data_IF_335391574992
#
_entry.id   IF_335391574992
#
_cell.length_a   1.000
_cell.length_b   1.000
_cell.length_c   1.000
_cell.angle_alpha   90.00
_cell.angle_beta   90.00
_cell.angle_gamma   90.00
#
_symmetry.space_group_name_H-M   'P 1'
#
loop_
_entity.id
_entity.type
_entity.pdbx_description
1 polymer ?
#
# COMPACT_ATOMS: atom_id res chain seq x y z
N UNK A 1 -6.37 16.41 49.69
CA UNK A 1 -7.83 15.95 50.37
C UNK A 1 -7.62 14.07 49.09
N UNK A 2 -7.15 13.19 49.40
CA UNK A 2 -7.32 12.35 48.73
C UNK A 2 -9.21 11.60 48.31
N UNK A 3 -9.07 10.83 47.78
CA UNK A 3 -10.08 9.85 47.04
C UNK A 3 -10.84 10.48 46.14
N UNK A 4 -11.42 9.55 44.75
CA UNK A 4 -11.59 8.06 44.58
C UNK A 4 -11.45 8.32 42.99
N UNK A 5 -10.35 7.38 42.48
CA UNK A 5 -10.49 6.80 41.15
C UNK A 5 -10.40 4.87 41.10
N UNK A 6 -12.13 4.80 40.72
CA UNK A 6 -12.40 3.24 40.89
C UNK A 6 -12.04 3.19 39.06
N UNK A 7 -10.62 1.90 39.49
CA UNK A 7 -10.31 1.14 37.96
C UNK A 7 -11.25 0.33 37.58
N UNK A 8 -11.99 -0.01 36.47
CA UNK A 8 -11.87 -1.33 36.15
C UNK A 8 -11.39 -1.59 35.04
N UNK A 9 -10.90 -2.25 35.04
CA UNK A 9 -9.95 -3.30 34.05
C UNK A 9 -10.92 -4.62 33.50
N UNK A 10 -11.86 -4.49 32.54
CA UNK A 10 -12.40 -5.84 31.49
C UNK A 10 -11.68 -5.90 30.35
N UNK A 11 -10.96 -7.12 30.12
CA UNK A 11 -10.35 -7.80 28.58
C UNK A 11 -11.91 -7.44 27.75
N UNK A 12 -11.55 -6.36 26.79
CA UNK A 12 -12.00 -6.80 25.61
C UNK A 12 -11.94 -5.28 25.10
N UNK A 13 -11.00 -5.33 23.77
CA UNK A 13 -10.63 -3.83 22.80
C UNK A 13 -12.09 -3.79 22.07
N UNK A 14 -13.01 -2.98 22.72
CA UNK A 14 -14.45 -2.69 22.18
C UNK A 14 -13.76 -0.75 21.71
N UNK A 15 -13.84 -0.78 20.58
CA UNK A 15 -13.95 0.68 19.76
C UNK A 15 -15.22 1.35 19.94
N UNK A 16 -15.19 2.57 20.34
CA UNK A 16 -16.06 3.73 21.14
C UNK A 16 -16.36 4.05 19.54
N UNK A 17 -17.88 3.90 18.50
CA UNK A 17 -18.17 4.80 17.47
C UNK A 17 -18.69 5.69 18.29
N UNK A 18 -19.10 7.07 18.33
CA UNK A 18 -19.76 7.97 19.13
C UNK A 18 -20.63 8.71 17.33
N UNK A 19 -22.00 8.06 17.21
CA UNK A 19 -22.37 8.66 16.01
C UNK A 19 -23.16 9.56 16.74
N UNK A 20 -23.42 10.82 16.26
CA UNK A 20 -24.67 12.17 16.29
C UNK A 20 -25.59 12.37 15.81
N UNK A 21 -26.35 11.42 15.38
CA UNK A 21 -27.10 12.03 14.10
C UNK A 21 -28.84 11.22 14.91
N UNK A 22 -29.23 10.52 15.78
CA UNK A 22 -30.41 9.97 16.09
C UNK A 22 -30.95 10.18 17.89
N UNK A 23 -31.91 11.06 17.66
CA UNK A 23 -33.02 11.50 19.02
C UNK A 23 -33.46 9.86 18.81
N UNK A 24 -32.93 9.07 19.78
CA UNK A 24 -33.29 7.38 20.39
C UNK A 24 -32.41 6.71 20.90
N UNK A 25 -32.55 6.46 22.10
CA UNK A 25 -31.35 5.55 23.09
C UNK A 25 -31.50 3.97 22.30
N UNK A 26 -30.61 3.43 21.16
CA UNK A 26 -30.19 2.29 21.57
C UNK A 26 -29.25 1.92 20.91
N UNK A 27 -28.58 0.25 21.67
CA UNK A 27 -27.35 0.29 21.66
C UNK A 27 -27.13 -1.13 20.29
N UNK A 28 -26.44 -1.16 19.29
CA UNK A 28 -26.20 -2.02 18.04
C UNK A 28 -25.22 -2.52 18.54
N UNK A 29 -25.32 -3.89 18.93
CA UNK A 29 -24.42 -4.74 18.95
C UNK A 29 -23.91 -6.04 17.15
N UNK A 30 -23.25 -5.26 16.66
CA UNK A 30 -22.80 -5.89 15.21
C UNK A 30 -22.54 -7.08 15.30
N UNK A 31 -23.19 -8.00 15.03
CA UNK A 31 -22.41 -10.06 15.20
C UNK A 31 -21.49 -9.93 14.06
N UNK A 32 -20.50 -10.39 14.40
CA UNK A 32 -19.20 -10.90 13.42
C UNK A 32 -19.68 -11.29 12.00
N UNK A 33 -19.41 -11.17 11.05
CA UNK A 33 -19.89 -11.48 9.70
C UNK A 33 -18.90 -12.98 9.46
N UNK A 34 -19.40 -14.09 9.09
CA UNK A 34 -18.35 -14.95 9.06
C UNK A 34 -18.32 -15.04 7.69
N UNK A 35 -17.76 -14.70 6.65
CA UNK A 35 -17.61 -15.21 5.73
C UNK A 35 -16.50 -16.19 4.67
N UNK A 36 -16.25 -16.83 5.79
CA UNK A 36 -15.37 -18.28 5.14
C UNK A 36 -16.13 -19.83 4.79
N UNK A 37 -18.11 -19.46 5.29
CA UNK A 37 -19.18 -20.21 4.73
C UNK A 37 -19.51 -20.23 3.26
N UNK A 38 -19.41 -18.70 2.80
CA UNK A 38 -19.61 -18.68 1.37
C UNK A 38 -18.78 -18.54 0.28
N UNK A 39 -17.71 -18.93 0.44
CA UNK A 39 -16.19 -18.80 -0.11
C UNK A 39 -16.22 -20.53 -0.58
N UNK A 40 -16.42 -20.98 0.63
CA UNK A 40 -16.19 -22.87 0.17
C UNK A 40 -17.54 -23.45 -0.39
N UNK A 41 -18.77 -22.56 -0.64
CA UNK A 41 -19.81 -22.96 -1.49
C UNK A 41 -19.74 -22.48 -2.67
N UNK A 42 -18.51 -21.40 -2.91
CA UNK A 42 -18.83 -21.21 -4.31
C UNK A 42 -17.44 -21.44 -5.15
N UNK A 43 -16.74 -21.87 -4.34
CA UNK A 43 -15.25 -23.40 -4.66
C UNK A 43 -15.74 -24.42 -5.10
N UNK A 44 -16.71 -24.61 -4.35
CA UNK A 44 -17.19 -26.34 -4.42
C UNK A 44 -18.00 -26.29 -5.56
N UNK A 45 -19.07 -25.19 -5.86
CA UNK A 45 -19.67 -25.23 -7.01
C UNK A 45 -19.31 -24.94 -7.88
N UNK A 46 -18.06 -23.98 -8.23
CA UNK A 46 -17.30 -23.83 -9.50
C UNK A 46 -16.45 -25.16 -9.90
N UNK A 47 -15.58 -26.35 -9.00
CA UNK A 47 -15.47 -27.03 -9.05
C UNK A 47 -16.48 -28.27 -9.73
N UNK A 48 -17.68 -28.42 -9.15
CA UNK A 48 -18.30 -29.45 -9.39
C UNK A 48 -19.02 -29.08 -10.48
N UNK A 49 -19.01 -28.08 -10.93
CA UNK A 49 -19.69 -27.43 -12.77
C UNK A 49 -18.71 -27.79 -13.99
N UNK A 50 -17.52 -28.56 -13.39
CA UNK A 50 -16.44 -28.32 -14.43
C UNK A 50 -15.83 -29.47 -14.50
N UNK A 51 -16.40 -30.64 -13.51
CA UNK A 51 -16.27 -32.41 -13.86
C UNK A 51 -17.24 -32.85 -14.12
N UNK A 52 -18.17 -32.63 -14.97
CA UNK A 52 -18.79 -33.60 -15.62
C UNK A 52 -18.64 -33.83 -17.33
N UNK A 53 -17.68 -34.29 -18.03
CA UNK A 53 -18.15 -34.67 -19.54
C UNK A 53 -16.96 -35.37 -19.14
N UNK A 54 -16.63 -36.23 -19.25
CA UNK A 54 -16.00 -37.81 -19.92
C UNK A 54 -16.22 -39.21 -18.89
N UNK A 55 -17.33 -39.60 -20.05
CA UNK A 55 -18.07 -41.24 -19.63
C UNK A 55 -18.64 -41.67 -20.90
N UNK A 56 -17.76 -42.47 -21.48
CA UNK A 56 -17.85 -42.96 -22.24
C UNK A 56 -18.76 -44.64 -22.01
N UNK A 57 -19.66 -44.23 -22.30
CA UNK A 57 -20.15 -45.85 -23.04
C UNK A 57 -21.77 -45.67 -23.03
N UNK A 58 -22.80 -46.40 -23.95
CA UNK A 58 -23.99 -46.82 -23.46
C UNK A 58 -25.41 -46.03 -24.02
N UNK A 59 -25.55 -46.66 -25.46
CA UNK A 59 -27.23 -47.23 -25.55
C UNK A 59 -28.33 -46.05 -25.44
N UNK A 60 -28.83 -45.51 -26.66
CA UNK A 60 -30.44 -45.57 -27.18
C UNK A 60 -31.63 -44.86 -26.39
N UNK A 61 -32.03 -44.10 -27.55
CA UNK A 61 -33.35 -43.68 -27.49
C UNK A 61 -33.63 -42.33 -26.96
N UNK A 62 -34.53 -41.60 -27.71
CA UNK A 62 -34.77 -41.20 -29.19
C UNK A 62 -35.99 -40.16 -28.38
N UNK A 63 -35.96 -39.09 -29.70
CA UNK A 63 -37.56 -38.16 -29.76
C UNK A 63 -37.30 -36.70 -29.08
N UNK A 64 -38.06 -35.71 -29.49
CA UNK A 64 -38.37 -35.70 -30.65
C UNK A 64 -38.33 -33.99 -30.72
N UNK A 65 -38.43 -32.99 -31.55
CA UNK A 65 -39.48 -31.73 -31.85
C UNK A 65 -38.81 -30.40 -30.89
N UNK A 66 -38.73 -29.01 -31.44
CA UNK A 66 -39.31 -28.54 -32.79
C UNK A 66 -39.08 -26.89 -31.83
N UNK A 67 -38.38 -26.39 -32.77
CA UNK A 67 -38.28 -25.35 -33.57
C UNK A 67 -39.86 -23.84 -33.26
N UNK A 68 -39.82 -22.53 -33.20
CA UNK A 68 -39.06 -21.68 -34.27
C UNK A 68 -39.28 -20.39 -33.60
N UNK A 69 -38.69 -19.63 -34.80
CA UNK A 69 -38.21 -18.31 -35.18
C UNK A 69 -39.12 -16.79 -34.11
N UNK A 70 -38.57 -15.50 -34.55
CA UNK A 70 -39.13 -14.37 -34.81
C UNK A 70 -38.74 -13.44 -33.78
N UNK A 71 -37.60 -11.89 -33.95
CA UNK A 71 -38.06 -11.29 -34.91
C UNK A 71 -36.62 -10.30 -34.83
N UNK A 72 -36.07 -9.71 -35.66
CA UNK A 72 -34.69 -9.01 -35.76
C UNK A 72 -35.69 -7.55 -36.34
N UNK A 73 -35.04 -6.09 -36.25
CA UNK A 73 -33.92 -5.68 -37.15
C UNK A 73 -33.08 -4.42 -36.76
N UNK A 74 -32.39 -4.56 -36.46
CA UNK A 74 -30.99 -3.60 -37.08
C UNK A 74 -30.29 -2.40 -35.76
N UNK A 75 -28.80 -2.61 -35.71
CA UNK A 75 -27.92 -1.32 -36.06
C UNK A 75 -26.39 -2.28 -35.74
N UNK A 76 -25.48 -1.63 -36.77
CA UNK A 76 -24.56 -2.22 -37.10
C UNK A 76 -23.02 -2.16 -36.34
N UNK A 77 -22.30 -3.18 -36.21
CA UNK A 77 -21.29 -3.29 -36.29
C UNK A 77 -20.47 -4.91 -35.31
N UNK A 78 -20.18 -5.70 -35.50
CA UNK A 78 -19.63 -7.28 -35.53
C UNK A 78 -18.92 -7.68 -36.76
N UNK A 79 -17.58 -7.68 -36.93
CA UNK A 79 -17.62 -9.44 -37.27
C UNK A 79 -15.41 -9.27 -36.11
N UNK A 80 -15.60 -9.64 -35.58
CA UNK A 80 -14.29 -9.98 -34.89
C UNK A 80 -14.34 -11.40 -34.15
N UNK A 81 -15.76 -12.49 -34.01
CA UNK A 81 -15.67 -13.72 -33.70
C UNK A 81 -15.68 -14.69 -34.02
N UNK A 82 -15.61 -14.86 -35.32
CA UNK A 82 -14.98 -16.05 -36.19
C UNK A 82 -13.72 -16.26 -36.31
N UNK A 83 -12.77 -14.93 -36.52
CA UNK A 83 -11.02 -15.41 -36.02
C UNK A 83 -10.73 -16.02 -35.07
N UNK A 84 -11.47 -16.14 -33.59
CA UNK A 84 -11.08 -16.45 -32.55
C UNK A 84 -11.04 -17.93 -32.51
N UNK A 85 -11.96 -18.57 -33.41
CA UNK A 85 -12.34 -19.97 -33.05
C UNK A 85 -11.91 -20.75 -34.17
N UNK A 86 -11.82 -20.56 -35.29
CA UNK A 86 -10.49 -20.89 -36.48
C UNK A 86 -8.93 -21.34 -35.89
N UNK A 87 -8.51 -20.01 -34.77
CA UNK A 87 -7.15 -20.17 -34.81
C UNK A 87 -7.03 -21.17 -33.25
N UNK A 88 -8.36 -21.26 -32.69
CA UNK A 88 -8.11 -22.42 -31.60
C UNK A 88 -8.25 -24.00 -32.05
N UNK A 89 -8.68 -24.02 -33.44
CA UNK A 89 -8.82 -25.67 -33.65
C UNK A 89 -7.49 -25.14 -34.62
N UNK A 90 -6.85 -24.81 -34.98
CA UNK A 90 -5.16 -24.37 -35.66
C UNK A 90 -4.50 -24.99 -34.63
N UNK A 91 -4.45 -24.49 -33.70
CA UNK A 91 -3.78 -24.85 -32.00
C UNK A 91 -3.67 -25.73 -31.90
N UNK A 92 -4.96 -26.90 -31.96
CA UNK A 92 -5.27 -27.78 -31.09
C UNK A 92 -4.65 -29.06 -32.27
N UNK A 93 -4.56 -28.97 -33.65
CA UNK A 93 -4.18 -29.63 -34.42
C UNK A 93 -2.48 -29.85 -34.48
N UNK A 94 -2.17 -28.69 -34.12
CA UNK A 94 -0.40 -28.56 -34.09
C UNK A 94 -0.15 -28.89 -32.53
N UNK A 95 -0.71 -29.27 -31.49
CA UNK A 95 -0.38 -29.44 -30.40
C UNK A 95 -0.42 -30.47 -30.55
N UNK A 96 -1.24 -31.34 -31.06
CA UNK A 96 -1.52 -33.01 -31.29
C UNK A 96 -0.09 -33.89 -32.42
N UNK A 97 0.52 -32.87 -33.14
CA UNK A 97 1.05 -33.02 -34.26
C UNK A 97 2.61 -32.92 -33.67
N UNK A 98 3.31 -32.85 -32.90
CA UNK A 98 4.68 -32.73 -31.64
C UNK A 98 4.61 -33.53 -30.93
N UNK A 99 3.83 -34.75 -30.74
CA UNK A 99 4.61 -35.44 -29.25
C UNK A 99 6.12 -36.00 -29.94
N UNK A 100 6.61 -34.98 -29.42
CA UNK A 100 7.98 -35.31 -28.39
C UNK A 100 8.27 -34.15 -27.74
N UNK A 101 9.11 -34.74 -26.39
CA UNK A 101 9.43 -33.88 -25.57
C UNK A 101 10.19 -33.06 -25.52
N UNK A 102 9.53 -31.30 -25.81
CA UNK A 102 11.11 -30.38 -26.42
C UNK A 102 11.34 -29.58 -24.75
N UNK A 103 12.76 -29.99 -24.45
CA UNK A 103 13.50 -29.20 -23.64
C UNK A 103 13.24 -27.86 -22.56
N UNK A 104 13.57 -27.65 -21.72
CA UNK A 104 12.86 -25.96 -21.50
C UNK A 104 13.28 -24.73 -22.08
N UNK A 105 14.50 -24.99 -22.74
CA UNK A 105 15.22 -23.83 -22.99
C UNK A 105 15.06 -23.29 -24.13
N UNK A 106 14.22 -23.64 -24.91
CA UNK A 106 13.33 -23.06 -26.18
C UNK A 106 12.26 -22.15 -25.86
N UNK A 107 11.93 -22.21 -25.07
CA UNK A 107 10.67 -21.49 -24.68
C UNK A 107 11.09 -19.84 -24.57
N UNK A 108 12.11 -19.27 -23.91
CA UNK A 108 12.64 -18.48 -22.86
C UNK A 108 13.21 -17.55 -24.17
N UNK A 109 13.38 -17.74 -25.56
CA UNK A 109 13.99 -16.69 -26.60
C UNK A 109 12.64 -16.25 -27.60
N UNK A 110 11.59 -16.82 -27.36
CA UNK A 110 9.94 -16.52 -28.16
C UNK A 110 9.48 -15.43 -27.62
N UNK A 111 9.24 -15.33 -26.22
CA UNK A 111 8.39 -14.70 -24.97
C UNK A 111 8.96 -13.74 -24.34
N UNK A 112 9.97 -13.37 -23.90
CA UNK A 112 11.06 -12.32 -22.98
C UNK A 112 9.92 -11.50 -21.93
N UNK A 113 8.42 -10.98 -22.53
CA UNK A 113 7.45 -10.13 -22.13
C UNK A 113 7.05 -10.81 -20.87
N UNK A 114 6.59 -12.09 -20.78
CA UNK A 114 5.87 -12.61 -19.46
C UNK A 114 6.64 -13.26 -18.63
N UNK A 115 7.98 -13.06 -18.65
CA UNK A 115 8.72 -13.31 -17.19
C UNK A 115 9.68 -12.95 -16.64
N UNK A 116 8.82 -12.00 -15.78
CA UNK A 116 9.60 -11.34 -14.89
C UNK A 116 10.67 -11.78 -13.86
N UNK A 117 12.26 -11.98 -13.85
CA UNK A 117 13.12 -12.91 -13.61
C UNK A 117 13.50 -11.97 -12.09
N UNK A 118 12.67 -10.47 -11.94
CA UNK A 118 12.96 -9.73 -10.31
C UNK A 118 12.73 -10.37 -9.19
N UNK A 119 11.87 -11.06 -9.07
CA UNK A 119 11.60 -11.56 -7.71
C UNK A 119 11.93 -12.81 -7.10
N UNK A 120 12.70 -13.45 -8.06
CA UNK A 120 13.29 -15.06 -7.43
C UNK A 120 14.70 -14.90 -6.62
N UNK A 121 15.27 -13.91 -6.79
CA UNK A 121 16.31 -13.38 -5.52
C UNK A 121 16.33 -12.61 -4.17
N UNK A 122 15.28 -13.19 -3.57
CA UNK A 122 15.41 -12.91 -1.92
C UNK A 122 15.72 -13.88 -1.19
N UNK A 123 17.37 -13.38 -0.43
CA UNK A 123 17.80 -14.70 0.06
C UNK A 123 17.58 -14.46 1.19
N UNK A 124 16.96 -15.80 1.32
CA UNK A 124 16.62 -16.63 2.59
C UNK A 124 17.66 -17.48 3.50
N UNK A 125 18.08 -16.99 4.62
CA UNK A 125 19.10 -17.79 5.32
C UNK A 125 18.56 -19.38 5.62
N UNK A 126 19.90 -19.99 4.70
CA UNK A 126 19.44 -21.28 4.64
C UNK A 126 19.72 -22.11 5.89
N UNK A 127 18.57 -22.01 7.03
CA UNK A 127 18.39 -22.95 7.86
C UNK A 127 16.89 -22.36 8.98
N UNK A 128 15.58 -23.16 8.06
CA UNK A 128 14.97 -23.55 8.49
C UNK A 128 14.39 -24.36 7.08
N UNK A 129 13.63 -25.53 8.25
CA UNK A 129 13.28 -26.58 8.29
C UNK A 129 12.37 -26.97 6.34
N UNK A 130 13.23 -27.07 5.51
CA UNK A 130 12.51 -28.14 4.24
C UNK A 130 12.55 -29.53 4.39
N UNK A 131 11.33 -29.61 4.76
CA UNK A 131 10.42 -31.14 4.87
C UNK A 131 8.77 -30.95 4.82
N UNK A 132 8.16 -30.78 3.64
CA UNK A 132 6.67 -31.07 3.36
C UNK A 132 6.26 -30.51 2.21
N UNK A 133 6.78 -29.82 1.11
CA UNK A 133 6.16 -29.55 -0.07
C UNK A 133 6.70 -29.74 -1.06
N UNK A 134 6.48 -31.00 -1.43
CA UNK A 134 7.16 -31.66 -2.60
C UNK A 134 6.05 -32.31 -3.73
N UNK A 135 4.92 -30.96 -3.46
CA UNK A 135 3.75 -31.45 -4.49
C UNK A 135 3.40 -29.92 -5.21
N UNK A 136 4.03 -28.65 -5.17
CA UNK A 136 3.86 -27.44 -5.79
C UNK A 136 5.22 -26.59 -6.34
N UNK A 137 6.15 -27.40 -7.06
CA UNK A 137 6.94 -26.66 -7.46
C UNK A 137 6.79 -25.42 -8.57
N UNK A 138 5.56 -25.73 -9.25
CA UNK A 138 5.42 -25.46 -10.30
C UNK A 138 4.66 -23.84 -10.21
N UNK A 139 3.93 -23.47 -9.65
CA UNK A 139 3.31 -22.06 -9.24
C UNK A 139 3.52 -21.52 -7.91
N UNK A 140 4.74 -21.70 -6.96
CA UNK A 140 5.05 -21.18 -5.58
C UNK A 140 5.45 -19.40 -6.46
N UNK A 141 5.86 -19.36 -7.67
CA UNK A 141 5.92 -17.40 -7.15
C UNK A 141 4.56 -17.17 -7.16
N UNK A 142 3.10 -17.80 -7.35
CA UNK A 142 2.15 -17.13 -7.05
C UNK A 142 1.73 -17.09 -6.11
N UNK A 143 2.46 -17.39 -5.14
CA UNK A 143 2.49 -17.82 -3.66
C UNK A 143 3.14 -16.52 -2.76
N UNK A 144 2.47 -15.99 -1.83
CA UNK A 144 3.73 -15.34 -0.63
C UNK A 144 3.08 -15.68 0.88
N UNK A 145 4.33 -16.01 1.44
CA UNK A 145 4.23 -16.40 3.18
C UNK A 145 4.16 -15.56 3.84
N UNK A 146 3.36 -15.39 4.85
CA UNK A 146 3.23 -14.41 5.73
C UNK A 146 4.51 -14.74 6.97
N UNK A 147 4.95 -13.58 7.04
CA UNK A 147 5.91 -13.53 8.23
C UNK A 147 5.73 -13.85 9.26
N UNK A 148 4.12 -13.34 9.72
CA UNK A 148 3.77 -13.75 11.27
C UNK A 148 3.25 -15.29 11.16
N UNK A 149 2.37 -15.34 10.60
CA UNK A 149 1.30 -16.93 10.83
C UNK A 149 1.67 -18.35 9.59
N UNK A 150 2.92 -17.68 8.87
CA UNK A 150 3.20 -18.63 7.72
C UNK A 150 2.44 -19.09 6.73
N UNK A 151 0.92 -18.31 6.82
CA UNK A 151 -0.19 -18.65 6.04
C UNK A 151 0.33 -17.72 4.77
N UNK A 152 -0.09 -18.96 3.44
CA UNK A 152 -0.16 -18.77 2.29
C UNK A 152 -0.87 -17.70 1.62
N UNK A 153 -0.76 -16.68 0.93
CA UNK A 153 -1.40 -15.56 0.59
C UNK A 153 -1.56 -15.73 -0.83
N UNK A 154 -2.15 -15.51 -2.13
CA UNK A 154 -2.25 -15.89 -3.18
C UNK A 154 -2.15 -14.49 -3.88
N UNK A 155 -0.68 -14.73 -4.82
CA UNK A 155 -0.43 -12.45 -4.61
C UNK A 155 -1.58 -11.55 -5.41
N UNK A 156 -1.96 -12.11 -6.36
CA UNK A 156 -3.74 -12.01 -7.38
C UNK A 156 -4.42 -10.92 -6.31
N UNK A 157 -5.25 -11.88 -5.20
CA UNK A 157 -5.80 -11.07 -4.28
C UNK A 157 -5.07 -10.45 -3.35
N UNK A 158 -3.67 -10.60 -2.67
CA UNK A 158 -3.75 -9.73 -1.85
C UNK A 158 -3.44 -7.88 -2.30
N UNK A 159 -3.08 -7.71 -3.87
CA UNK A 159 -2.94 -6.31 -4.08
C UNK A 159 -5.03 -5.79 -4.31
N UNK A 160 -6.14 -6.23 -4.15
CA UNK A 160 -7.40 -5.99 -3.43
C UNK A 160 -7.43 -6.12 -2.00
N UNK A 161 -7.00 -6.93 -1.68
CA UNK A 161 -7.07 -6.83 -0.15
C UNK A 161 -5.82 -5.72 0.49
N UNK A 162 -4.99 -5.06 0.36
CA UNK A 162 -4.39 -3.69 0.42
C UNK A 162 -3.06 -4.49 1.31
N UNK A 163 -2.58 -5.44 0.58
CA UNK A 163 -1.38 -5.69 1.22
C UNK A 163 -1.73 -6.26 2.35
N UNK A 164 -3.23 -6.68 2.98
CA UNK A 164 -3.59 -7.19 4.29
C UNK A 164 -3.25 -8.73 4.37
N UNK A 165 -2.51 -9.81 5.25
CA UNK A 165 -2.74 -11.23 5.23
C UNK A 165 -4.17 -11.62 5.57
N UNK A 166 -4.94 -12.26 4.87
CA UNK A 166 -6.01 -12.56 5.31
C UNK A 166 -6.33 -13.64 6.47
N UNK A 167 -5.34 -14.01 7.48
CA UNK A 167 -5.37 -14.89 8.79
C UNK A 167 -4.88 -14.12 9.40
N UNK A 168 -4.45 -13.26 9.65
CA UNK A 168 -4.03 -12.86 10.87
C UNK A 168 -3.49 -10.79 10.75
N UNK A 169 -4.35 -10.97 9.62
CA UNK A 169 -4.12 -8.83 9.79
C UNK A 169 -2.77 -8.57 9.38
N UNK A 170 -1.79 -9.13 9.48
CA UNK A 170 -0.39 -8.44 9.07
C UNK A 170 -0.46 -7.58 7.48
N UNK A 171 0.35 -6.51 7.91
CA UNK A 171 0.17 -5.29 7.29
C UNK A 171 1.75 -5.73 6.36
N UNK A 172 1.93 -6.52 4.71
CA UNK A 172 3.12 -6.72 4.18
C UNK A 172 3.14 -5.12 3.34
N UNK A 173 4.57 -5.38 2.88
CA UNK A 173 5.14 -4.17 2.43
C UNK A 173 3.99 -3.86 0.97
N UNK A 174 4.07 -2.52 0.80
CA UNK A 174 3.23 -2.02 -0.05
C UNK A 174 4.83 -1.29 -0.76
N UNK A 175 4.25 -1.01 -2.14
CA UNK A 175 4.88 0.01 -2.65
C UNK A 175 4.59 1.34 -3.11
N UNK A 176 5.48 2.14 -3.46
CA UNK A 176 4.96 3.85 -3.20
C UNK A 176 3.69 3.98 -4.42
N UNK A 177 3.55 3.09 -5.32
CA UNK A 177 2.74 3.58 -6.39
C UNK A 177 1.41 2.94 -6.23
N UNK A 178 1.30 1.88 -5.26
CA UNK A 178 0.25 1.03 -4.98
C UNK A 178 -0.18 2.05 -4.38
N UNK A 179 0.81 2.51 -2.91
CA UNK A 179 -0.41 3.56 -2.32
C UNK A 179 -0.67 4.56 -2.68
N UNK A 180 0.18 5.40 -3.50
CA UNK A 180 -0.83 6.77 -4.34
C UNK A 180 -2.25 6.15 -5.24
N UNK A 181 -2.04 4.81 -5.76
CA UNK A 181 -3.43 4.29 -5.63
C UNK A 181 -4.67 4.49 -5.24
N UNK A 182 -3.81 3.62 -4.00
CA UNK A 182 -4.55 3.65 -1.78
C UNK A 182 -5.17 4.86 -1.80
N UNK A 183 -4.21 5.81 -1.72
CA UNK A 183 -4.80 7.45 -1.53
C UNK A 183 -5.51 8.34 -2.22
N UNK A 184 -5.02 8.55 -3.09
CA UNK A 184 -5.19 9.31 -4.32
C UNK A 184 -5.99 9.30 -5.26
N UNK A 185 -7.09 10.23 -5.39
CA UNK A 185 -8.06 9.84 -6.03
C UNK A 185 -7.70 9.65 -7.47
N UNK A 186 -8.42 9.18 -8.51
CA UNK A 186 -8.63 8.32 -10.03
C UNK A 186 -7.58 9.73 -10.82
N UNK A 187 -7.16 9.88 -11.31
CA UNK A 187 -6.68 10.69 -12.17
C UNK A 187 -6.44 12.49 -12.05
N UNK A 188 -6.03 12.42 -10.68
CA UNK A 188 -5.85 13.65 -9.70
C UNK A 188 -4.06 13.63 -9.52
N UNK A 189 -3.48 12.45 -9.86
CA UNK A 189 -1.99 12.64 -9.07
C UNK A 189 -1.07 13.49 -10.49
N UNK A 190 -0.16 14.09 -10.15
CA UNK A 190 0.75 15.11 -10.51
C UNK A 190 1.90 14.92 -10.26
N UNK A 191 3.35 14.00 -10.28
CA UNK A 191 4.07 13.56 -9.49
C UNK A 191 5.07 15.00 -10.17
N UNK A 192 6.50 15.45 -8.87
CA UNK A 192 7.04 16.21 -8.98
C UNK A 192 8.59 15.44 -8.82
N UNK A 193 9.63 16.26 -9.11
CA UNK A 193 10.87 16.18 -9.19
C UNK A 193 11.08 14.56 -9.41
N UNK A 194 10.64 13.90 -11.10
CA UNK A 194 11.58 13.08 -11.45
C UNK A 194 12.20 12.93 -11.83
N UNK A 195 12.80 13.80 -12.44
CA UNK A 195 14.26 14.26 -12.99
C UNK A 195 15.59 14.48 -11.39
N UNK A 196 15.32 14.11 -10.81
CA UNK A 196 16.11 14.29 -9.42
C UNK A 196 16.25 12.85 -9.26
N UNK A 197 17.63 12.54 -9.33
CA UNK A 197 17.97 11.31 -8.99
C UNK A 197 19.79 11.41 -8.00
N UNK A 198 19.83 10.60 -7.60
CA UNK A 198 21.55 10.47 -6.42
C UNK A 198 22.34 10.20 -7.47
N UNK A 199 23.67 10.76 -7.11
CA UNK A 199 25.05 10.37 -7.60
C UNK A 199 25.90 9.95 -6.37
N UNK A 200 27.08 9.78 -6.62
CA UNK A 200 27.70 9.34 -5.87
C UNK A 200 28.84 10.44 -5.68
N UNK A 201 28.56 10.79 -4.49
CA UNK A 201 28.95 12.31 -4.38
C UNK A 201 30.76 12.00 -3.15
N UNK A 202 30.78 11.07 -2.84
CA UNK A 202 31.55 10.79 -1.78
C UNK A 202 32.82 9.26 -3.02
N UNK A 203 32.39 8.68 -3.92
CA UNK A 203 32.93 7.80 -4.39
C UNK A 203 33.18 6.63 -3.36
N UNK A 204 32.20 6.43 -3.08
CA UNK A 204 31.55 5.25 -2.02
C UNK A 204 31.97 3.92 -2.96
N UNK A 205 33.68 3.35 -2.49
CA UNK A 205 34.35 1.82 -2.78
C UNK A 205 33.73 0.99 -1.67
N UNK A 206 32.53 0.00 -2.62
CA UNK A 206 32.41 -1.11 -2.12
C UNK A 206 33.23 -2.59 -2.66
N UNK A 207 33.62 -3.45 -1.85
CA UNK A 207 34.24 -4.54 -2.39
C UNK A 207 33.47 -5.52 -3.06
N UNK A 208 32.21 -5.18 -2.98
CA UNK A 208 31.37 -6.16 -3.72
C UNK A 208 30.66 -5.32 -4.85
N UNK A 209 29.81 -4.23 -5.12
CA UNK A 209 29.46 -3.57 -5.76
C UNK A 209 29.60 -1.89 -5.75
N UNK A 210 29.66 -0.95 -7.22
CA UNK A 210 29.89 0.26 -6.46
C UNK A 210 28.60 0.82 -6.79
N UNK A 211 28.56 2.03 -5.43
CA UNK A 211 27.05 2.29 -5.23
C UNK A 211 26.51 2.69 -6.75
N UNK A 212 26.89 3.13 -7.63
CA UNK A 212 25.82 3.61 -8.67
C UNK A 212 25.44 2.26 -9.33
N UNK A 213 25.81 1.46 -9.19
CA UNK A 213 25.30 0.02 -9.52
C UNK A 213 24.02 -0.45 -8.99
N UNK A 214 24.64 -0.08 -7.85
CA UNK A 214 23.72 -0.48 -6.53
C UNK A 214 21.70 0.30 -6.94
N UNK A 215 22.36 1.86 -7.46
CA UNK A 215 21.47 2.55 -7.70
C UNK A 215 20.74 1.87 -9.24
N UNK A 216 21.26 2.08 -9.84
CA UNK A 216 21.02 1.65 -11.34
C UNK A 216 19.57 0.04 -10.87
N UNK A 217 20.93 -1.06 -10.54
CA UNK A 217 19.40 -1.94 -9.81
C UNK A 217 18.08 -1.47 -9.64
N UNK A 218 18.46 -1.16 -8.24
CA UNK A 218 17.08 -0.81 -7.56
C UNK A 218 16.06 0.15 -8.53
N UNK A 219 16.78 1.20 -9.55
CA UNK A 219 16.03 1.99 -10.34
C UNK A 219 15.52 0.92 -11.46
N UNK A 220 16.07 -0.09 -11.86
CA UNK A 220 15.39 -0.95 -13.10
C UNK A 220 14.22 -1.83 -12.10
N UNK A 221 14.47 -2.59 -11.15
CA UNK A 221 13.98 -3.26 -10.21
C UNK A 221 12.69 -2.71 -9.89
N UNK A 222 12.55 -1.54 -9.01
CA UNK A 222 11.13 -0.79 -8.47
C UNK A 222 10.69 0.19 -9.90
N UNK A 223 11.26 0.51 -10.94
CA UNK A 223 10.51 1.67 -11.83
C UNK A 223 10.75 2.87 -11.09
N UNK A 224 11.44 2.86 -10.07
CA UNK A 224 11.64 4.22 -9.07
C UNK A 224 12.68 5.05 -9.78
N UNK A 225 12.85 6.39 -9.85
CA UNK A 225 13.82 7.28 -9.93
C UNK A 225 14.87 7.32 -8.41
N UNK A 226 14.24 7.01 -7.20
CA UNK A 226 15.02 7.08 -5.84
C UNK A 226 13.77 6.69 -5.10
N UNK A 227 13.88 6.27 -4.05
CA UNK A 227 13.45 5.98 -2.65
C UNK A 227 12.23 6.41 -2.12
N UNK A 228 11.81 7.92 -2.88
CA UNK A 228 10.61 8.61 -2.63
C UNK A 228 9.82 9.04 -3.84
N UNK A 229 8.49 8.75 -4.16
CA UNK A 229 7.79 9.53 -4.78
C UNK A 229 6.91 10.82 -4.44
N UNK A 230 7.26 12.09 -4.54
CA UNK A 230 6.33 13.43 -4.71
C UNK A 230 5.78 13.49 -5.15
N UNK A 231 4.65 14.78 -5.27
CA UNK A 231 3.74 15.00 -5.76
C UNK A 231 2.24 15.89 -5.29
N UNK A 232 1.52 15.89 -6.18
CA UNK A 232 0.43 16.65 -5.71
C UNK A 232 -0.85 15.69 -6.45
N UNK A 233 -1.72 15.46 -5.31
CA UNK A 233 -2.91 15.26 -5.45
C UNK A 233 -4.53 15.48 -4.93
N UNK A 234 -5.62 14.42 -4.95
CA UNK A 234 -6.38 15.01 -4.17
C UNK A 234 -6.79 13.85 -3.42
N UNK A 235 -7.35 13.95 -2.05
CA UNK A 235 -8.12 13.10 -1.28
C UNK A 235 -9.81 13.59 -1.07
N UNK A 236 -10.62 12.18 -1.50
CA UNK A 236 -11.86 13.19 -1.70
C UNK A 236 -11.95 14.09 -2.25
N UNK A 237 -11.08 14.45 -3.34
CA UNK A 237 -11.62 15.48 -3.46
C UNK A 237 -10.67 17.05 -3.05
N UNK A 238 -10.49 16.62 -2.16
CA UNK A 238 -9.47 17.63 -0.98
C UNK A 238 -7.89 17.97 -1.64
N UNK A 239 -7.42 19.13 -2.20
CA UNK A 239 -6.32 19.07 -2.77
C UNK A 239 -4.98 18.88 -1.92
N UNK A 240 -4.17 17.99 -1.93
CA UNK A 240 -2.66 17.85 -0.99
C UNK A 240 -1.26 17.65 -1.69
N UNK A 241 -0.77 18.13 -0.67
CA UNK A 241 0.77 17.54 -1.51
C UNK A 241 1.23 16.28 -0.36
N UNK A 242 1.54 15.44 -1.17
CA UNK A 242 2.26 14.42 -0.62
C UNK A 242 3.37 13.80 -1.21
N UNK A 243 4.14 12.73 -0.34
CA UNK A 243 5.34 12.08 -0.53
C UNK A 243 5.23 11.00 0.34
N UNK A 244 5.59 9.96 -0.89
CA UNK A 244 5.54 8.12 -0.21
C UNK A 244 7.15 8.13 -0.59
N UNK A 245 7.39 7.30 0.69
CA UNK A 245 8.31 6.43 1.01
C UNK A 245 8.57 5.38 0.08
N UNK A 246 9.71 4.56 0.09
CA UNK A 246 9.59 3.30 -0.95
C UNK A 246 10.60 2.01 -0.48
N UNK A 247 10.35 1.37 0.23
CA UNK A 247 10.97 0.68 1.26
C UNK A 247 12.11 -0.36 0.82
N UNK A 248 11.58 -0.83 -0.79
CA UNK A 248 12.25 -1.73 -1.91
C UNK A 248 13.51 -0.91 -2.36
N UNK A 249 13.52 0.25 -2.57
CA UNK A 249 14.21 0.61 -3.22
C UNK A 249 15.44 1.20 -2.17
N UNK A 250 17.01 0.59 -2.31
CA UNK A 250 17.90 1.22 -1.03
C UNK A 250 17.20 0.81 0.28
N UNK A 251 16.26 -0.11 0.70
CA UNK A 251 15.77 -0.39 2.10
C UNK A 251 14.92 1.58 2.44
N UNK A 252 14.57 2.35 1.68
CA UNK A 252 14.24 3.51 1.61
C UNK A 252 14.88 4.32 2.26
N UNK A 253 16.08 4.00 2.04
CA UNK A 253 17.27 5.12 3.09
C UNK A 253 17.22 6.53 2.37
N UNK A 254 17.17 7.55 3.36
CA UNK A 254 17.69 9.35 2.96
C UNK A 254 18.62 9.55 2.86
N UNK A 255 18.83 9.77 1.31
CA UNK A 255 20.06 10.47 0.66
C UNK A 255 19.85 11.47 0.29
N UNK A 256 20.54 12.32 -0.48
CA UNK A 256 20.82 13.66 -1.07
C UNK A 256 19.38 14.18 -1.68
N UNK A 257 19.28 12.76 -2.65
CA UNK A 257 18.02 12.88 -3.60
C UNK A 257 16.43 13.28 -2.82
N UNK A 258 16.41 12.11 -1.57
CA UNK A 258 15.03 11.62 -0.81
C UNK A 258 15.24 13.14 -0.20
N UNK A 259 16.25 14.02 0.46
CA UNK A 259 16.03 14.75 1.10
C UNK A 259 15.73 16.23 0.25
N UNK A 260 16.44 16.63 -1.05
CA UNK A 260 15.59 17.07 -2.19
C UNK A 260 14.49 17.13 -2.02
N UNK A 261 14.28 15.73 -2.98
CA UNK A 261 12.12 15.75 -3.16
C UNK A 261 11.86 16.00 -2.04
N UNK A 262 11.82 15.51 -0.68
CA UNK A 262 10.84 16.00 0.01
C UNK A 262 10.98 17.53 0.42
N UNK A 263 12.29 17.96 0.72
CA UNK A 263 12.42 19.52 0.83
C UNK A 263 11.15 20.58 -0.54
N UNK A 264 11.70 20.16 -1.44
CA UNK A 264 11.15 21.01 -2.64
C UNK A 264 9.49 20.27 -2.15
N UNK A 265 9.29 19.02 -1.99
CA UNK A 265 7.71 18.98 -1.68
C UNK A 265 7.02 20.03 -0.72
N UNK A 266 7.48 20.17 0.44
CA UNK A 266 7.12 21.28 1.36
C UNK A 266 7.20 22.37 1.14
N UNK A 267 7.99 22.78 0.44
CA UNK A 267 8.31 24.19 0.17
C UNK A 267 7.35 24.95 -1.08
N UNK A 268 6.99 23.61 -1.77
CA UNK A 268 5.64 23.92 -2.80
C UNK A 268 4.46 23.89 -2.23
N UNK A 269 4.69 22.62 -1.44
CA UNK A 269 3.17 22.96 0.37
C UNK A 269 2.85 24.43 0.19
N UNK A 270 3.92 24.46 1.02
CA UNK A 270 4.26 26.19 1.76
C UNK A 270 3.64 27.10 0.90
N UNK A 271 4.22 27.51 -0.37
CA UNK A 271 3.81 28.75 -1.35
C UNK A 271 2.03 28.52 -1.89
N UNK A 272 1.73 26.92 -1.73
CA UNK A 272 0.42 26.51 -2.48
C UNK A 272 -0.60 26.53 -1.39
N UNK A 273 0.04 27.00 -0.24
CA UNK A 273 -1.20 26.47 0.95
C UNK A 273 -2.19 24.87 1.23
N UNK A 274 -1.04 23.94 0.68
CA UNK A 274 -1.78 22.85 1.05
C UNK A 274 -1.31 22.30 2.03
N UNK A 275 -2.14 21.28 2.87
CA UNK A 275 -1.97 20.01 3.79
C UNK A 275 -0.91 19.47 2.70
N UNK A 276 0.18 18.85 3.52
CA UNK A 276 1.27 18.07 3.46
C UNK A 276 0.92 16.56 4.46
N UNK A 277 1.46 15.85 3.55
CA UNK A 277 1.30 14.36 3.79
C UNK A 277 2.59 13.29 3.96
N UNK A 278 3.14 13.04 4.78
CA UNK A 278 4.28 12.51 4.56
C UNK A 278 4.35 10.83 4.94
N UNK A 279 4.00 9.66 4.00
CA UNK A 279 4.18 7.89 4.23
C UNK A 279 5.82 7.84 4.24
N UNK A 280 6.22 7.44 5.41
CA UNK A 280 7.78 7.04 5.64
C UNK A 280 7.77 5.52 5.96
N UNK A 281 8.86 5.21 5.15
CA UNK A 281 9.02 3.76 4.95
C UNK A 281 10.72 3.95 4.78
N UNK A 282 11.52 3.68 5.67
CA UNK A 282 12.92 3.99 5.61
C UNK A 282 13.79 2.90 6.47
N UNK A 283 14.79 1.97 6.73
CA UNK A 283 15.79 1.66 6.94
C UNK A 283 16.66 2.36 7.95
N UNK A 284 16.65 3.90 7.37
CA UNK A 284 17.78 5.11 8.08
C UNK A 284 18.22 5.73 6.58
N UNK A 285 19.26 6.76 7.83
CA UNK A 285 20.11 7.21 6.46
C UNK A 285 20.82 6.37 5.58
N UNK A 286 20.86 6.89 4.23
CA UNK A 286 22.31 6.32 3.00
C UNK A 286 23.53 6.73 3.15
N UNK A 287 23.59 4.91 3.73
CA UNK A 287 25.39 5.38 4.40
C UNK A 287 26.37 5.70 3.12
N UNK A 288 25.99 5.50 2.19
CA UNK A 288 27.14 5.75 0.96
C UNK A 288 26.83 7.47 0.01
N UNK A 289 26.05 8.01 0.55
CA UNK A 289 26.32 9.27 0.78
C UNK A 289 26.91 10.39 1.74
N UNK A 290 27.57 9.21 2.83
CA UNK A 290 27.99 9.91 4.37
C UNK A 290 27.33 11.05 4.97
N UNK A 291 27.79 12.27 5.86
CA UNK A 291 27.45 12.91 6.03
C UNK A 291 26.34 14.08 5.27
N UNK A 292 26.38 14.31 4.04
CA UNK A 292 25.08 14.74 3.49
C UNK A 292 23.65 13.40 3.61
N UNK A 293 24.00 12.59 3.80
CA UNK A 293 22.45 11.89 4.20
C UNK A 293 22.23 12.43 5.52
N UNK A 294 23.10 12.45 6.54
CA UNK A 294 22.65 13.43 7.87
C UNK A 294 22.39 14.68 7.90
N UNK A 295 23.06 15.30 7.01
CA UNK A 295 22.18 16.84 6.87
C UNK A 295 21.31 16.78 6.23
N UNK A 296 20.30 15.52 5.55
CA UNK A 296 18.86 15.78 4.96
C UNK A 296 17.93 16.06 6.48
N UNK A 297 18.52 15.12 7.56
CA UNK A 297 17.24 15.41 8.68
C UNK A 297 17.23 16.87 9.24
N UNK A 298 18.57 17.72 8.92
CA UNK A 298 18.31 19.20 9.44
C UNK A 298 17.49 20.06 8.46
N UNK A 299 18.18 19.64 7.09
CA UNK A 299 17.26 20.47 6.12
C UNK A 299 15.88 20.21 5.95
N UNK A 300 15.22 19.22 5.81
CA UNK A 300 13.54 19.06 5.72
C UNK A 300 12.89 19.58 7.06
N UNK A 301 13.74 19.25 8.39
CA UNK A 301 13.00 19.84 9.68
C UNK A 301 13.25 20.82 9.61
N UNK A 302 14.13 22.01 9.06
CA UNK A 302 14.16 22.89 8.94
C UNK A 302 12.69 23.43 8.04
N UNK A 303 12.75 23.08 6.74
CA UNK A 303 11.47 23.50 5.60
C UNK A 303 10.20 23.21 6.15
N UNK A 304 9.82 22.01 7.16
CA UNK A 304 9.27 22.19 8.29
C UNK A 304 8.76 22.84 9.14
N UNK A 305 9.52 23.68 9.98
CA UNK A 305 9.97 24.33 10.67
C UNK A 305 9.39 25.50 10.23
N UNK A 306 9.34 26.04 8.44
CA UNK A 306 8.79 27.26 7.98
C UNK A 306 7.26 27.06 7.55
N UNK A 307 7.17 25.68 7.15
CA UNK A 307 6.14 25.29 6.72
C UNK A 307 4.65 25.73 7.74
N UNK A 308 5.48 25.19 8.86
CA UNK A 308 4.41 25.37 10.32
C UNK A 308 4.40 26.55 10.77
N UNK A 309 5.26 27.44 10.49
CA UNK A 309 5.70 28.66 11.12
C UNK A 309 5.56 29.84 10.62
N UNK A 310 4.69 29.28 9.27
CA UNK A 310 4.38 30.37 8.48
C UNK A 310 3.69 31.44 8.78
N UNK A 311 4.47 32.72 9.54
CA UNK A 311 3.94 34.28 9.95
C UNK A 311 3.53 34.82 8.91
N UNK A 312 3.31 34.70 7.58
CA UNK A 312 2.89 35.68 6.69
C UNK A 312 1.10 35.46 6.38
N UNK A 313 1.00 34.19 7.09
CA UNK A 313 -0.54 33.82 6.86
C UNK A 313 -1.42 33.74 8.01
N UNK A 314 -1.29 33.77 9.16
CA UNK A 314 -1.42 33.41 10.47
C UNK A 314 -2.16 32.25 9.86
N UNK A 315 -2.03 30.87 9.76
CA UNK A 315 -2.54 29.75 9.32
C UNK A 315 -1.49 28.50 9.63
N UNK A 316 -1.83 27.49 10.52
CA UNK A 316 -0.84 26.51 10.66
C UNK A 316 -1.60 25.86 9.48
N UNK A 317 -0.44 25.45 8.64
CA UNK A 317 -0.88 24.08 7.67
C UNK A 317 -0.56 23.25 8.17
N UNK A 318 -1.52 21.62 7.89
CA UNK A 318 -1.76 20.56 8.61
C UNK A 318 -0.21 19.80 7.96
N UNK A 319 0.23 19.11 8.76
CA UNK A 319 1.05 18.29 8.15
C UNK A 319 0.83 16.81 8.97
N UNK A 320 0.60 15.75 8.09
CA UNK A 320 -0.04 14.56 8.55
C UNK A 320 1.19 13.22 8.45
N UNK A 321 2.32 12.49 9.58
CA UNK A 321 2.71 12.16 9.17
C UNK A 321 2.46 10.64 9.44
N UNK A 322 2.21 9.45 8.21
CA UNK A 322 1.67 8.44 8.29
C UNK A 322 3.22 7.35 8.46
N UNK A 323 3.25 6.69 9.71
CA UNK A 323 4.53 5.10 9.71
C UNK A 323 4.42 4.10 9.49
N UNK A 324 5.27 3.67 8.52
CA UNK A 324 4.78 2.08 7.96
C UNK A 324 6.31 1.10 8.41
N UNK A 325 6.27 0.39 7.71
CA UNK A 325 6.95 -1.00 8.41
C UNK A 325 8.11 -1.09 6.83
N UNK A 326 9.57 -0.94 7.34
CA UNK A 326 10.02 -0.39 8.73
C UNK A 326 10.13 1.55 8.58
N UNK A 327 10.06 1.90 9.70
CA UNK A 327 10.46 3.66 10.09
C UNK A 327 11.19 3.61 11.01
N UNK A 328 12.86 3.73 10.18
CA UNK A 328 13.84 3.69 11.05
C UNK A 328 14.93 5.03 11.33
N UNK A 329 15.23 4.77 12.39
CA UNK A 329 17.10 5.78 11.96
C UNK A 329 16.82 7.46 11.92
N UNK A 330 17.83 8.51 11.22
CA UNK A 330 17.26 9.21 10.73
C UNK A 330 15.78 10.04 9.76
N UNK A 331 15.35 9.25 9.88
CA UNK A 331 13.86 9.20 9.41
C UNK A 331 12.99 9.37 10.64
N UNK A 332 13.14 8.61 11.15
CA UNK A 332 12.31 8.53 12.77
C UNK A 332 12.70 9.92 13.65
N UNK A 333 13.96 9.87 13.77
CA UNK A 333 14.63 11.23 14.39
C UNK A 333 14.27 12.01 13.82
N UNK A 334 13.54 12.70 12.28
CA UNK A 334 13.61 13.83 11.72
C UNK A 334 11.66 14.27 11.73
N UNK A 335 11.46 14.25 9.83
CA UNK A 335 10.09 14.69 9.20
C UNK A 335 9.34 13.50 9.70
N UNK A 336 9.30 12.27 10.36
CA UNK A 336 8.59 11.27 10.16
C UNK A 336 8.06 11.64 11.75
N UNK A 337 8.91 12.01 12.62
CA UNK A 337 8.27 12.21 13.84
C UNK A 337 7.77 13.89 14.47
N UNK A 338 8.01 15.01 13.31
CA UNK A 338 8.14 15.90 13.10
C UNK A 338 6.20 16.51 12.68
N UNK A 339 4.99 15.04 12.25
CA UNK A 339 3.52 15.89 12.21
C UNK A 339 3.04 16.79 13.22
N UNK A 340 1.98 16.93 12.40
CA UNK A 340 0.96 17.80 13.54
C UNK A 340 0.12 16.87 14.03
N UNK A 341 0.01 15.50 13.12
CA UNK A 341 -0.30 14.61 13.56
C UNK A 341 -0.13 13.48 12.79
N UNK A 342 0.42 12.22 13.78
CA UNK A 342 1.21 11.13 13.59
C UNK A 342 0.57 9.79 13.79
N UNK A 343 0.42 9.16 12.82
CA UNK A 343 -0.35 8.10 12.36
C UNK A 343 0.64 7.06 11.88
N UNK A 344 0.49 5.66 13.10
CA UNK A 344 0.96 4.35 12.50
C UNK A 344 -0.07 3.24 11.63
N UNK A 345 0.52 2.65 10.74
CA UNK A 345 0.27 1.28 10.39
C UNK A 345 0.36 0.30 11.99
N UNK A 346 -0.87 -0.49 12.12
CA UNK A 346 -0.55 -1.93 12.96
C UNK A 346 0.86 -2.57 12.42
N UNK A 347 1.44 -3.15 14.04
CA UNK A 347 2.49 -4.21 13.66
C UNK A 347 3.82 -2.95 12.80
N UNK A 348 3.93 -1.92 12.60
CA UNK A 348 4.57 -1.63 12.02
C UNK A 348 5.89 -1.59 13.16
N UNK A 349 7.36 -1.18 12.72
CA UNK A 349 8.23 -1.48 13.25
C UNK A 349 8.51 -0.03 13.01
N UNK A 350 8.82 0.31 14.13
CA UNK A 350 9.21 2.02 14.01
C UNK A 350 10.43 2.18 15.38
N UNK A 351 11.24 2.45 14.85
CA UNK A 351 12.73 2.43 16.02
C UNK A 351 13.87 3.85 15.39
N UNK A 352 14.49 4.29 16.59
CA UNK A 352 15.57 5.31 16.41
C UNK A 352 16.89 4.59 15.36
N UNK A 353 16.92 3.18 16.89
CA UNK A 353 18.28 2.42 16.57
C UNK A 353 17.45 1.09 16.65
N UNK A 354 17.91 0.37 15.11
CA UNK A 354 17.52 -0.85 14.94
C UNK A 354 17.75 -2.06 16.43
N UNK A 355 17.36 -3.24 16.70
CA UNK A 355 17.28 -4.10 17.40
C UNK A 355 18.38 -4.28 17.40
N UNK A 356 18.95 -4.95 16.71
CA UNK A 356 20.81 -5.36 16.37
C UNK A 356 21.41 -4.78 17.00
N UNK A 357 21.38 -3.39 16.80
CA UNK A 357 22.20 -2.47 17.64
C UNK A 357 22.04 -2.27 18.76
N UNK A 358 20.99 -2.01 19.22
CA UNK A 358 20.90 -1.89 21.27
C UNK A 358 21.33 -3.35 21.07
N UNK A 359 21.22 -4.09 20.78
CA UNK A 359 21.44 -5.89 21.76
C UNK A 359 23.31 -6.03 21.56
N UNK A 360 23.96 -5.25 20.58
CA UNK A 360 25.37 -5.29 20.12
C UNK A 360 25.41 -4.67 21.16
N UNK A 361 25.24 -3.35 21.53
CA UNK A 361 25.82 -2.21 22.68
C UNK A 361 25.71 -2.62 23.83
N UNK A 362 24.55 -2.88 24.12
CA UNK A 362 23.74 -3.08 25.32
C UNK A 362 24.64 -4.44 26.25
N UNK A 363 24.44 -5.45 25.14
CA UNK A 363 24.95 -7.11 25.38
C UNK A 363 23.60 -7.36 25.94
N UNK A 364 21.77 -6.64 26.13
CA UNK A 364 20.88 -7.12 26.26
C UNK A 364 20.07 -7.52 25.16
N UNK A 365 19.45 -8.58 25.42
CA UNK A 365 17.82 -8.88 24.67
C UNK A 365 16.89 -7.52 24.29
N UNK A 366 16.51 -7.05 23.78
CA UNK A 366 15.26 -6.56 23.50
C UNK A 366 14.41 -6.95 23.46
N UNK A 367 13.36 -6.77 24.44
CA UNK A 367 11.81 -7.39 24.60
C UNK A 367 11.43 -7.79 23.28
N UNK A 368 10.74 -8.47 22.81
CA UNK A 368 9.91 -8.46 21.39
C UNK A 368 8.77 -7.72 21.56
N UNK A 369 8.41 -7.34 20.97
CA UNK A 369 7.22 -5.74 20.44
C UNK A 369 7.64 -5.05 20.48
N UNK A 370 8.73 -4.52 21.29
CA UNK A 370 9.29 -3.33 22.29
C UNK A 370 9.18 -1.84 21.15
N UNK A 371 9.49 -2.53 20.04
CA UNK A 371 9.61 -1.47 18.79
C UNK A 371 8.60 -1.41 17.75
N UNK A 372 7.29 -2.51 18.13
CA UNK A 372 6.31 -2.64 17.11
C UNK A 372 5.10 -1.29 17.51
N UNK A 373 4.39 -1.08 16.86
CA UNK A 373 3.44 0.20 16.73
C UNK A 373 2.58 0.38 18.26
N UNK A 374 2.05 -0.88 18.12
CA UNK A 374 0.78 -1.15 19.60
C UNK A 374 2.07 -0.92 20.38
N UNK A 375 3.03 -1.06 20.97
CA UNK A 375 3.85 -1.32 22.43
C UNK A 375 4.24 0.23 22.43
N UNK A 376 4.92 1.05 21.08
CA UNK A 376 4.96 2.09 21.13
C UNK A 376 3.71 3.46 20.99
N UNK A 377 2.68 3.04 21.11
CA UNK A 377 1.58 3.71 21.18
C UNK A 377 1.14 4.01 22.70
N UNK A 378 1.13 2.98 23.49
CA UNK A 378 0.91 2.98 24.92
C UNK A 378 1.87 4.08 25.30
N UNK A 379 3.02 4.68 24.88
CA UNK A 379 4.33 5.26 25.21
C UNK A 379 3.66 6.52 25.02
N UNK A 380 2.50 6.87 24.00
CA UNK A 380 2.59 8.20 23.67
C UNK A 380 3.27 8.58 22.42
N UNK A 381 3.64 7.66 21.82
CA UNK A 381 4.48 8.71 20.42
C UNK A 381 3.66 8.73 19.29
N UNK A 382 2.87 8.35 19.20
CA UNK A 382 1.65 9.02 18.09
C UNK A 382 0.49 8.89 18.81
N UNK A 383 -0.41 9.36 17.50
CA UNK A 383 -1.69 10.13 17.58
C UNK A 383 -2.70 9.00 17.24
N UNK A 384 -2.68 7.95 16.57
CA UNK A 384 -3.31 6.81 16.33
C UNK A 384 -2.73 5.40 15.59
N UNK A 385 -3.44 4.79 15.92
CA UNK A 385 -2.98 3.47 15.18
C UNK A 385 -3.98 3.01 13.77
N UNK A 386 -3.89 3.35 12.40
CA UNK A 386 -5.18 3.07 11.57
C UNK A 386 -4.83 1.96 10.51
N UNK A 387 -5.19 0.78 10.14
CA UNK A 387 -5.27 -0.34 9.29
C UNK A 387 -5.70 0.46 7.75
N UNK A 388 -5.05 0.21 6.59
CA UNK A 388 -5.18 1.13 5.32
C UNK A 388 -6.16 0.61 4.89
N UNK A 389 -7.19 0.10 4.78
CA UNK A 389 -8.95 -0.06 4.54
C UNK A 389 -9.29 1.56 4.88
N UNK A 390 -8.95 1.69 6.08
CA UNK A 390 -9.90 3.38 6.66
C UNK A 390 -8.85 4.22 6.64
N UNK A 391 -7.71 4.33 6.48
CA UNK A 391 -6.62 5.25 6.03
C UNK A 391 -7.34 6.45 5.01
N UNK A 392 -7.72 6.32 4.01
CA UNK A 392 -8.21 7.17 2.78
C UNK A 392 -9.17 8.14 3.50
N UNK A 393 -10.21 7.08 4.72
CA UNK A 393 -11.42 7.63 4.99
C UNK A 393 -10.84 8.68 6.53
N UNK A 394 -10.03 7.98 7.01
CA UNK A 394 -9.68 9.46 8.38
C UNK A 394 -8.84 10.19 7.76
N UNK A 395 -8.03 10.10 6.72
CA UNK A 395 -7.03 11.72 6.33
C UNK A 395 -8.39 12.35 5.76
N UNK A 396 -9.24 12.39 5.13
CA UNK A 396 -10.34 12.77 4.48
C UNK A 396 -11.03 13.45 5.59
N UNK A 397 -11.31 12.70 6.71
CA UNK A 397 -11.93 13.75 8.19
C UNK A 397 -11.02 14.42 8.37
N UNK A 398 -9.92 14.37 9.21
CA UNK A 398 -8.87 15.32 9.35
C UNK A 398 -8.69 16.32 8.60
N UNK A 399 -8.71 16.03 7.23
CA UNK A 399 -8.26 17.27 6.26
C UNK A 399 -9.37 18.15 6.41
N UNK A 400 -10.57 17.91 6.64
CA UNK A 400 -11.71 18.18 6.45
C UNK A 400 -12.16 19.25 7.64
N UNK A 401 -11.70 18.55 9.09
CA UNK A 401 -11.49 19.32 10.18
C UNK A 401 -10.44 20.32 10.03
N UNK A 402 -9.66 20.47 9.53
CA UNK A 402 -8.93 21.31 9.39
C UNK A 402 -8.84 22.50 8.04
N UNK A 403 -9.97 22.43 7.35
CA UNK A 403 -10.17 23.08 6.09
C UNK A 403 -10.87 23.95 6.85
N UNK A 404 -10.67 25.37 7.00
CA UNK A 404 -11.15 26.69 7.48
C UNK A 404 -12.78 26.57 6.57
N UNK A 405 -14.08 26.40 7.24
CA UNK A 405 -15.45 26.76 6.27
C UNK A 405 -15.10 27.89 5.83
N UNK A 406 -15.62 27.91 4.61
CA UNK A 406 -15.78 29.05 3.91
C UNK A 406 -17.15 29.73 4.82
N UNK A 407 -17.22 31.00 4.81
CA UNK A 407 -18.44 31.30 5.79
C UNK A 407 -19.17 31.23 4.20
N UNK A 408 -20.74 30.39 4.67
CA UNK A 408 -21.57 30.76 3.52
C UNK A 408 -21.69 31.98 3.95
N UNK A 409 -22.20 33.07 2.90
CA UNK A 409 -22.74 34.00 2.96
C UNK A 409 -23.99 33.65 2.41
N UNK A 410 -24.42 34.09 3.78
CA UNK A 410 -26.46 33.93 4.03
C UNK A 410 -26.73 35.04 3.02
N UNK A 411 -27.60 34.15 1.87
CA UNK A 411 -28.31 35.02 0.70
C UNK A 411 -29.56 35.50 2.19
N UNK A 412 -29.47 36.56 2.36
CA UNK A 412 -30.86 37.29 3.01
C UNK A 412 -31.55 37.71 1.54
N UNK A 413 -32.39 36.77 1.48
CA UNK A 413 -33.34 37.31 0.26
C UNK A 413 -34.60 37.80 1.02
N UNK A 414 -34.26 39.33 1.06
CA UNK A 414 -35.22 40.18 1.09
C UNK A 414 -36.09 40.18 0.26
N UNK A 415 -37.40 39.49 0.58
CA UNK A 415 -38.76 39.10 0.31
C UNK A 415 -39.02 40.80 0.70
N UNK A 416 -39.28 42.22 -0.07
CA UNK A 416 -39.91 43.39 0.03
C UNK A 416 -41.58 42.48 -0.39
N UNK A 417 -42.27 42.11 0.50
CA UNK A 417 -43.65 42.25 -0.67
C UNK A 417 -44.06 43.54 -0.60
N UNK A 418 -44.56 43.53 -1.84
CA UNK A 418 -45.20 44.33 -2.70
C UNK A 418 -46.26 44.57 -1.96
N UNK A 419 -46.55 45.81 -0.92
CA UNK A 419 -48.19 45.71 -0.85
C UNK A 419 -49.27 46.26 -1.76
N UNK A 420 -49.77 45.57 -2.29
CA UNK A 420 -51.34 45.95 -3.11
C UNK A 420 -51.99 46.44 -2.83
N UNK A 421 -52.30 47.44 -3.16
CA UNK A 421 -53.29 49.15 -3.00
C UNK A 421 -54.32 47.76 -2.55
#
# INVERSE_FOLDING_TARGET
MLKETCTLFSDDTLFLVWDRDSEGDSLFISPKYNRSNHIKNSIDSSLDSKKCCLDSSDLTRSENYLFDESYDPLDDRQPLLSEYYDLYDEIYDLVDATSQPMESYDLYEEYPEFFDESYDKFFIPSNILYDDLTGIPKYRHLWLQCENCSGLNYKYFLKSQLHICEQCEYHFKMSSSERIDLLIDPNTWYPMNEAIISRDPIEFHSEEDPYKDRINYYQRKTGLTEAVQTGIGKINGIPVAIGIMDSQFLGGSMGSAVGEKITRLIEYATKSFLPLIIVSASGGARMQEGSLSLMQMAKISSALHDYKSNYKSNRNLLYISILTSPTTGGVTASFAMLGDIIIAEPNAYIAFAGKRVIEETLNTTVPEGSQETEYLFEKGLFDSIVPRNLLKGILSELLNLHRKRKKVKKIDKIYRGKKKQ
#
